data_IF_713323308764
#
_entry.id   IF_713323308764
#
_cell.length_a   1.000
_cell.length_b   1.000
_cell.length_c   1.000
_cell.angle_alpha   90.00
_cell.angle_beta   90.00
_cell.angle_gamma   90.00
#
_symmetry.space_group_name_H-M   'P 1'
#
loop_
_entity.id
_entity.type
_entity.pdbx_description
1 polymer ?
#
# COMPACT_ATOMS: atom_id res chain seq x y z
N UNK A 1 -16.89 14.29 -12.74
CA UNK A 1 -15.39 14.48 -11.96
C UNK A 1 -16.02 14.22 -10.71
N UNK A 2 -14.79 13.10 -10.03
CA UNK A 2 -14.50 13.03 -8.34
C UNK A 2 -13.26 13.49 -8.08
N UNK A 3 -13.79 13.12 -6.34
CA UNK A 3 -12.24 13.18 -5.50
C UNK A 3 -11.58 12.19 -5.18
N UNK A 4 -10.75 12.18 -5.05
CA UNK A 4 -9.71 11.09 -4.77
C UNK A 4 -8.29 11.52 -4.09
N UNK A 5 -8.38 10.58 -2.75
CA UNK A 5 -7.16 11.14 -2.04
C UNK A 5 -6.19 9.77 -2.41
N UNK A 6 -4.76 10.32 -2.39
CA UNK A 6 -3.81 9.31 -2.42
C UNK A 6 -2.60 9.80 -1.40
N UNK A 7 -2.30 8.48 -0.30
CA UNK A 7 -0.93 8.75 0.39
C UNK A 7 -0.05 8.64 -0.59
N UNK A 8 1.30 9.07 0.13
CA UNK A 8 2.57 8.71 -1.06
C UNK A 8 2.31 9.26 -2.19
N UNK A 9 1.70 10.09 -2.70
CA UNK A 9 1.33 10.79 -3.84
C UNK A 9 2.34 11.64 -4.70
N UNK A 10 3.82 11.99 -3.68
CA UNK A 10 4.59 12.64 -4.31
C UNK A 10 5.89 11.85 -5.67
N UNK A 11 5.80 10.98 -5.30
CA UNK A 11 6.60 10.17 -5.74
C UNK A 11 6.29 8.30 -6.03
N UNK A 12 6.88 8.19 -7.23
CA UNK A 12 6.98 6.92 -7.69
C UNK A 12 5.42 6.26 -7.96
N UNK A 13 4.42 5.77 -7.93
CA UNK A 13 3.23 4.74 -8.01
C UNK A 13 2.02 5.64 -7.92
N UNK A 14 2.22 6.04 -6.70
CA UNK A 14 1.49 7.11 -6.20
C UNK A 14 1.11 8.68 -7.18
N UNK A 15 2.11 9.18 -7.19
CA UNK A 15 2.25 10.12 -7.95
C UNK A 15 1.83 10.26 -9.83
N UNK A 16 2.12 8.74 -10.14
CA UNK A 16 1.32 8.60 -11.25
C UNK A 16 0.48 8.66 -11.25
N UNK A 17 -0.44 7.50 -10.46
CA UNK A 17 -1.91 7.41 -10.02
C UNK A 17 -2.69 9.13 -9.75
N UNK A 18 -1.86 10.07 -9.52
CA UNK A 18 -2.38 11.07 -9.64
C UNK A 18 -2.48 12.03 -10.68
N UNK A 19 -1.61 11.07 -11.40
CA UNK A 19 -0.97 12.20 -13.25
C UNK A 19 -2.20 11.57 -13.59
N UNK A 20 -2.83 9.93 -14.04
CA UNK A 20 -3.90 9.49 -14.28
C UNK A 20 -5.17 9.86 -14.24
N UNK A 21 -5.23 10.05 -13.17
CA UNK A 21 -6.24 11.15 -12.33
C UNK A 21 -6.67 12.01 -12.36
N UNK A 22 -5.92 12.61 -12.62
CA UNK A 22 -6.12 14.49 -13.31
C UNK A 22 -6.15 14.23 -14.37
N UNK A 23 -5.81 13.39 -15.39
CA UNK A 23 -5.84 13.52 -16.90
C UNK A 23 -7.09 13.03 -17.01
N UNK A 24 -7.92 12.34 -16.52
CA UNK A 24 -9.64 11.67 -16.52
C UNK A 24 -10.77 13.09 -16.03
N UNK A 25 -9.73 14.20 -15.73
CA UNK A 25 -11.03 15.27 -14.85
C UNK A 25 -11.47 15.04 -13.80
N UNK A 26 -10.30 14.21 -13.14
CA UNK A 26 -10.63 14.20 -11.51
C UNK A 26 -10.45 15.25 -10.57
N UNK A 27 -10.65 15.22 -9.26
CA UNK A 27 -9.41 16.56 -8.47
C UNK A 27 -9.39 15.45 -7.58
N UNK A 28 -7.71 15.62 -7.23
CA UNK A 28 -6.72 14.88 -6.05
C UNK A 28 -6.50 15.33 -5.01
N UNK A 29 -6.03 15.00 -4.51
CA UNK A 29 -5.46 15.23 -2.73
C UNK A 29 -4.27 14.29 -2.15
N UNK A 30 -3.34 15.02 -2.29
CA UNK A 30 -1.91 14.39 -2.01
C UNK A 30 -1.42 14.29 0.02
N UNK A 31 -1.46 13.12 0.36
CA UNK A 31 -1.40 13.18 1.39
C UNK A 31 -0.02 12.15 1.42
N UNK A 32 1.15 13.35 1.93
CA UNK A 32 2.39 12.78 1.93
C UNK A 32 3.61 13.64 3.11
N UNK A 33 4.73 12.95 3.60
CA UNK A 33 5.84 13.46 4.63
C UNK A 33 5.95 14.71 4.52
N UNK A 34 5.97 14.88 3.14
CA UNK A 34 6.69 16.44 2.20
C UNK A 34 6.20 16.76 1.02
N UNK A 35 5.88 17.69 0.62
CA UNK A 35 5.36 18.11 -0.31
C UNK A 35 3.84 17.77 -1.53
N UNK A 36 3.06 17.36 0.02
CA UNK A 36 1.88 17.44 -0.18
C UNK A 36 0.78 18.00 -0.48
N UNK A 37 -0.33 18.43 -0.53
CA UNK A 37 -1.67 19.29 -0.05
C UNK A 37 -2.04 18.83 0.76
N UNK A 38 -1.99 17.65 1.75
CA UNK A 38 -1.94 17.85 3.69
C UNK A 38 -0.40 17.06 3.68
N UNK A 39 0.56 17.95 4.55
CA UNK A 39 1.66 17.49 4.34
C UNK A 39 1.33 16.48 6.17
N UNK A 40 1.74 15.15 6.26
CA UNK A 40 1.43 14.31 7.31
C UNK A 40 2.39 13.63 7.46
N UNK A 41 3.08 12.86 8.50
CA UNK A 41 3.98 11.82 8.76
C UNK A 41 3.64 10.78 9.23
N UNK A 42 3.00 9.69 8.80
CA UNK A 42 2.37 8.90 9.00
C UNK A 42 2.34 7.87 9.74
N UNK A 43 3.69 7.83 10.17
CA UNK A 43 4.63 7.05 11.40
C UNK A 43 4.02 7.13 12.24
N UNK A 44 3.75 8.53 12.11
CA UNK A 44 3.50 9.31 14.18
C UNK A 44 1.48 9.21 14.19
N UNK A 45 0.71 9.00 15.52
CA UNK A 45 -0.90 8.52 15.48
C UNK A 45 -1.14 10.19 15.47
N UNK A 46 -0.27 11.43 16.09
CA UNK A 46 -0.50 12.71 15.92
C UNK A 46 -0.46 13.26 13.97
N UNK A 47 0.28 12.36 13.49
CA UNK A 47 0.39 12.89 11.97
C UNK A 47 -0.82 12.13 10.99
N UNK A 48 -0.85 11.45 11.57
CA UNK A 48 -2.34 10.22 11.20
C UNK A 48 -3.63 11.54 11.03
N UNK A 49 -3.89 11.45 12.89
CA UNK A 49 -5.39 12.31 12.79
C UNK A 49 -5.04 13.52 12.19
N UNK A 50 -3.80 14.02 12.48
CA UNK A 50 -3.40 15.41 11.40
C UNK A 50 -4.33 15.23 9.95
N UNK A 51 -3.91 14.24 9.31
CA UNK A 51 -4.32 13.92 7.85
C UNK A 51 -5.81 13.81 7.58
N UNK A 52 -6.19 13.13 8.88
CA UNK A 52 -7.97 12.68 8.59
C UNK A 52 -8.52 14.08 9.06
N UNK A 53 -8.13 14.96 9.74
CA UNK A 53 -9.12 16.24 10.24
C UNK A 53 -8.76 16.86 8.84
N UNK A 54 -7.21 17.18 8.14
CA UNK A 54 -7.63 17.96 7.00
C UNK A 54 -8.13 17.14 5.93
N UNK A 55 -8.51 15.91 5.88
CA UNK A 55 -9.04 15.06 4.39
C UNK A 55 -10.89 16.03 4.98
N UNK A 56 -11.32 15.62 5.47
CA UNK A 56 -13.06 16.12 6.21
C UNK A 56 -12.99 17.59 5.64
N UNK A 57 -11.76 18.50 6.05
CA UNK A 57 -12.32 20.08 6.02
C UNK A 57 -12.03 20.18 4.41
N UNK A 58 -10.93 19.24 3.56
CA UNK A 58 -10.88 19.26 1.99
C UNK A 58 -12.17 18.95 1.37
N UNK A 59 -12.64 17.49 1.57
CA UNK A 59 -13.60 16.88 1.32
C UNK A 59 -15.15 16.46 1.65
N UNK A 60 -15.70 17.82 2.63
CA UNK A 60 -16.51 17.63 3.29
C UNK A 60 -17.64 17.07 2.67
N UNK A 61 -17.70 16.83 0.96
CA UNK A 61 -19.07 16.07 0.56
C UNK A 61 -18.97 14.77 0.19
N UNK A 62 -17.55 14.34 0.95
CA UNK A 62 -16.99 12.77 0.79
C UNK A 62 -15.99 12.49 -0.19
N UNK A 63 -15.62 11.45 -0.39
CA UNK A 63 -14.62 10.95 -1.09
C UNK A 63 -15.11 9.47 -2.28
N UNK A 64 -14.49 9.73 -3.33
CA UNK A 64 -14.73 8.59 -4.50
C UNK A 64 -13.76 8.17 -4.36
N UNK A 65 -12.71 7.81 -3.99
CA UNK A 65 -11.75 6.90 -3.67
C UNK A 65 -10.53 7.42 -2.92
N UNK A 66 -9.78 6.36 -2.32
CA UNK A 66 -8.81 6.20 -1.26
C UNK A 66 -7.81 5.31 -1.38
N UNK A 67 -6.69 6.03 -2.11
CA UNK A 67 -5.75 5.58 -2.63
C UNK A 67 -4.16 5.44 -1.56
N UNK A 68 -3.85 4.04 -1.03
CA UNK A 68 -2.91 3.58 0.14
C UNK A 68 -1.48 3.50 -0.64
N UNK A 69 -0.50 4.54 -1.34
CA UNK A 69 0.65 4.18 -1.72
C UNK A 69 2.08 4.56 -0.91
N UNK A 70 1.48 5.46 0.27
CA UNK A 70 2.88 5.34 1.40
C UNK A 70 3.33 4.33 1.88
N UNK A 71 4.54 4.37 1.80
CA UNK A 71 5.30 3.54 2.28
C UNK A 71 6.62 3.09 2.03
N UNK A 72 7.55 2.64 3.33
CA UNK A 72 8.69 2.43 3.29
C UNK A 72 9.68 0.85 3.08
N UNK A 73 10.59 1.08 2.60
CA UNK A 73 11.05 -0.85 2.38
C UNK A 73 11.79 -0.94 3.27
N UNK A 74 11.78 -2.27 2.99
CA UNK A 74 12.88 -3.49 4.21
C UNK A 74 14.15 -3.08 5.08
N UNK A 75 14.86 -1.95 4.09
CA UNK A 75 15.78 -1.47 3.84
C UNK A 75 16.18 -0.73 5.00
N UNK A 76 15.09 -0.40 6.20
CA UNK A 76 15.31 0.50 6.82
C UNK A 76 15.52 0.24 8.03
N UNK A 77 16.93 0.61 8.95
CA UNK A 77 17.51 0.11 10.05
C UNK A 77 16.43 0.09 11.49
N UNK A 78 15.38 1.25 11.28
CA UNK A 78 14.45 1.27 12.28
C UNK A 78 13.40 0.28 11.55
N UNK A 79 13.37 -0.81 12.44
CA UNK A 79 11.98 -2.14 12.03
C UNK A 79 10.75 -1.45 12.39
N UNK A 80 10.47 -0.89 13.49
CA UNK A 80 9.34 -0.08 14.27
C UNK A 80 8.79 1.00 13.12
N UNK A 81 9.68 1.30 12.36
CA UNK A 81 9.58 2.64 11.41
C UNK A 81 8.98 1.62 10.41
N UNK A 82 9.21 0.74 9.62
CA UNK A 82 8.74 0.12 9.03
C UNK A 82 7.24 -0.54 9.04
N UNK A 83 6.59 -0.93 10.23
CA UNK A 83 4.98 -1.40 10.87
C UNK A 83 4.41 -0.20 11.18
N UNK A 84 4.99 1.06 11.41
CA UNK A 84 4.22 2.43 11.64
C UNK A 84 3.65 2.89 10.63
N UNK A 85 4.44 3.02 9.23
CA UNK A 85 3.84 3.70 7.89
C UNK A 85 3.61 2.63 7.39
N UNK A 86 3.63 1.18 6.93
CA UNK A 86 3.26 0.53 6.45
C UNK A 86 1.84 -0.20 6.56
N UNK A 87 1.85 -0.23 8.24
CA UNK A 87 0.93 -0.79 8.48
C UNK A 87 -0.20 -0.03 9.17
N UNK A 88 0.44 0.50 10.29
CA UNK A 88 -0.28 1.23 11.50
C UNK A 88 -1.09 2.67 10.36
N UNK A 89 -0.21 3.25 9.89
CA UNK A 89 -0.41 4.41 9.17
C UNK A 89 -1.57 3.93 7.83
N UNK A 90 -1.51 2.87 7.10
CA UNK A 90 -1.90 2.70 6.28
C UNK A 90 -3.80 2.42 6.97
N UNK A 91 -3.94 1.35 7.89
CA UNK A 91 -4.84 1.22 8.52
C UNK A 91 -5.59 2.34 9.30
N UNK A 92 -5.16 3.45 9.86
CA UNK A 92 -5.79 4.43 10.33
C UNK A 92 -6.26 5.37 9.51
N UNK A 93 -5.59 5.69 8.25
CA UNK A 93 -6.18 6.30 7.39
C UNK A 93 -7.22 5.84 7.17
N UNK A 94 -7.45 4.20 6.27
CA UNK A 94 -8.38 3.56 5.94
C UNK A 94 -9.88 3.94 7.39
N UNK A 95 -9.70 3.92 8.03
CA UNK A 95 -10.43 3.67 9.10
C UNK A 95 -10.75 5.31 9.23
N UNK A 96 -10.12 6.32 9.28
CA UNK A 96 -10.38 7.62 9.57
C UNK A 96 -10.80 8.09 8.19
N UNK A 97 -10.92 7.81 7.18
CA UNK A 97 -11.27 7.97 6.49
C UNK A 97 -12.88 7.24 5.83
N UNK A 98 -13.38 6.23 6.26
CA UNK A 98 -13.99 5.56 5.98
C UNK A 98 -15.42 6.08 5.82
N UNK A 99 -16.07 7.54 7.00
CA UNK A 99 -17.23 7.60 6.35
C UNK A 99 -17.18 8.84 5.30
N UNK A 100 -15.99 9.67 4.94
CA UNK A 100 -16.29 10.03 3.59
C UNK A 100 -16.19 9.54 2.27
N UNK A 101 -15.85 8.13 2.49
CA UNK A 101 -16.08 6.96 1.46
C UNK A 101 -17.33 6.24 1.47
N UNK A 102 -18.29 5.96 2.42
CA UNK A 102 -19.55 5.31 2.79
C UNK A 102 -20.45 7.15 1.83
N UNK A 103 -20.38 8.07 1.80
CA UNK A 103 -20.94 9.31 1.69
C UNK A 103 -21.04 8.76 0.30
N UNK A 104 -20.07 8.37 -0.76
CA UNK A 104 -20.12 8.72 -1.82
C UNK A 104 -20.13 7.45 -2.79
N UNK A 105 -20.12 6.14 -2.20
CA UNK A 105 -19.69 4.79 -2.32
C UNK A 105 -18.64 4.37 -2.76
N UNK A 106 -17.70 4.79 -2.22
CA UNK A 106 -16.80 4.78 -2.93
C UNK A 106 -15.37 3.75 -3.06
N UNK A 107 -14.68 3.55 -3.41
CA UNK A 107 -13.46 2.67 -3.44
C UNK A 107 -12.28 2.71 -2.49
N UNK A 108 -11.55 2.14 -2.03
CA UNK A 108 -10.01 1.79 -1.16
C UNK A 108 -9.59 1.26 -2.40
N UNK A 109 -8.38 1.30 -2.44
CA UNK A 109 -7.09 0.56 -3.44
C UNK A 109 -5.93 1.05 -1.85
N UNK A 110 -5.29 -0.21 -1.73
CA UNK A 110 -3.77 -0.06 -0.98
C UNK A 110 -3.04 -0.82 -1.88
N UNK A 111 -1.89 -0.46 -2.24
CA UNK A 111 -0.42 -0.50 -2.76
C UNK A 111 -0.13 -1.61 -1.60
N UNK A 112 0.19 -2.78 -1.87
CA UNK A 112 0.97 -3.90 -0.90
C UNK A 112 2.08 -4.48 -1.41
N UNK A 113 2.33 -5.26 -2.03
CA UNK A 113 4.12 -5.38 -2.43
C UNK A 113 4.05 -7.36 -3.21
N UNK A 114 4.13 -7.59 -4.17
CA UNK A 114 4.50 -8.97 -4.54
C UNK A 114 5.08 -9.95 -3.52
N UNK A 115 6.19 -9.14 -2.32
CA UNK A 115 6.56 -9.72 -1.63
C UNK A 115 5.14 -10.44 -0.68
N UNK A 116 3.86 -9.97 -0.61
CA UNK A 116 3.52 -11.45 0.49
C UNK A 116 3.06 -12.62 -0.42
N UNK A 117 4.00 -13.11 -0.93
CA UNK A 117 4.04 -14.51 -1.94
C UNK A 117 4.93 -14.95 -1.13
N UNK A 118 6.00 -14.66 -0.29
CA UNK A 118 6.73 -15.17 0.25
C UNK A 118 6.74 -15.82 1.26
N UNK A 119 7.71 -16.76 1.15
CA UNK A 119 7.42 -18.11 2.13
C UNK A 119 8.55 -18.04 3.55
N UNK A 120 9.49 -17.26 3.21
CA UNK A 120 10.14 -17.20 4.62
C UNK A 120 9.40 -15.22 5.40
N UNK A 121 8.29 -15.40 5.06
CA UNK A 121 8.13 -14.08 5.82
C UNK A 121 7.39 -14.30 7.37
N UNK A 122 7.28 -13.31 8.14
CA UNK A 122 7.18 -13.79 9.65
C UNK A 122 5.84 -13.73 10.12
N UNK A 123 5.28 -15.38 9.82
CA UNK A 123 3.55 -15.43 10.13
C UNK A 123 2.90 -15.29 11.26
N UNK A 124 3.76 -15.35 12.22
CA UNK A 124 3.46 -14.39 13.49
C UNK A 124 3.17 -13.37 14.32
N UNK A 125 4.16 -12.73 13.33
CA UNK A 125 3.96 -11.29 12.94
C UNK A 125 2.97 -11.09 12.54
N UNK A 126 2.50 -11.52 11.45
CA UNK A 126 1.03 -11.55 10.77
C UNK A 126 0.08 -11.83 11.46
N UNK A 127 0.13 -12.39 11.97
CA UNK A 127 -1.13 -13.37 13.05
C UNK A 127 -0.86 -11.81 14.56
N UNK A 128 -0.05 -11.72 15.01
CA UNK A 128 -0.26 -10.59 15.76
C UNK A 128 -0.61 -8.94 15.63
N UNK A 129 -0.32 -8.82 14.28
CA UNK A 129 -0.87 -7.23 13.72
C UNK A 129 -2.65 -7.49 13.71
N UNK A 130 -2.84 -8.83 13.00
CA UNK A 130 -4.20 -8.84 12.90
C UNK A 130 -4.76 -9.18 14.04
N UNK A 131 -4.79 -9.88 15.15
CA UNK A 131 -5.35 -10.06 16.45
C UNK A 131 -5.20 -8.93 17.38
N UNK A 132 -4.20 -8.23 17.39
CA UNK A 132 -3.85 -7.65 18.47
C UNK A 132 -3.77 -5.75 17.88
N UNK A 133 -4.17 -5.60 16.56
CA UNK A 133 -4.20 -4.63 16.42
C UNK A 133 -4.20 -3.16 17.11
N UNK A 134 -4.97 -3.18 18.47
CA UNK A 134 -5.07 -2.17 18.81
C UNK A 134 -3.78 -1.58 20.21
N UNK A 135 -2.92 -2.79 20.16
CA UNK A 135 -2.31 -2.65 21.05
C UNK A 135 -0.46 -1.93 19.84
N UNK A 136 -0.69 -0.98 19.20
CA UNK A 136 0.76 -0.41 18.96
C UNK A 136 1.98 -0.51 19.23
N UNK A 137 2.05 0.18 20.33
CA UNK A 137 2.70 0.36 20.98
C UNK A 137 3.75 -1.13 21.66
N UNK A 138 2.98 -1.82 22.11
CA UNK A 138 4.19 -3.29 22.60
C UNK A 138 4.16 -3.86 20.95
N UNK A 139 3.25 -3.67 20.24
CA UNK A 139 3.93 -4.33 19.00
C UNK A 139 5.71 -3.81 18.38
N UNK A 140 5.26 -2.75 18.25
CA UNK A 140 6.50 -1.57 18.24
C UNK A 140 7.51 -1.52 19.31
N UNK A 141 7.41 -1.75 20.56
CA UNK A 141 8.40 -2.17 21.61
C UNK A 141 8.60 -3.52 21.25
N UNK A 142 8.18 -4.64 21.07
CA UNK A 142 9.08 -5.76 20.68
C UNK A 142 9.62 -6.01 19.50
N UNK A 143 9.16 -5.41 18.06
CA UNK A 143 10.16 -5.05 16.63
C UNK A 143 11.22 -4.35 17.23
N UNK A 144 11.18 -3.40 17.81
CA UNK A 144 12.47 -2.30 18.37
C UNK A 144 13.56 -3.26 19.15
N UNK A 145 13.17 -4.41 19.60
CA UNK A 145 14.24 -5.27 20.25
C UNK A 145 15.19 -6.24 19.16
N UNK A 146 14.38 -6.34 18.09
CA UNK A 146 15.23 -7.26 17.19
C UNK A 146 16.83 -6.47 16.26
N UNK A 147 17.44 -6.76 15.69
CA UNK A 147 18.52 -6.58 15.04
C UNK A 147 18.19 -5.50 14.16
N UNK A 148 18.37 -4.65 13.84
CA UNK A 148 18.13 -3.79 12.46
C UNK A 148 19.24 -3.17 11.41
N UNK A 149 20.25 -4.02 11.94
CA UNK A 149 21.52 -4.15 11.03
C UNK A 149 21.30 -5.36 10.28
N UNK A 150 20.65 -6.15 10.38
CA UNK A 150 20.62 -7.49 9.88
C UNK A 150 19.20 -7.13 8.74
N UNK A 151 19.43 -7.09 7.48
CA UNK A 151 18.65 -6.84 6.68
C UNK A 151 17.43 -7.96 6.24
N UNK A 152 17.89 -9.32 6.43
CA UNK A 152 16.94 -9.85 6.46
C UNK A 152 15.67 -9.63 7.57
N UNK A 153 15.63 -9.14 8.72
CA UNK A 153 14.99 -9.20 9.64
C UNK A 153 13.50 -7.77 8.73
N UNK A 154 14.47 -6.98 8.67
CA UNK A 154 13.72 -6.29 7.98
C UNK A 154 12.66 -6.44 6.51
N UNK A 155 13.58 -6.90 5.64
CA UNK A 155 12.48 -7.18 4.24
C UNK A 155 11.98 -8.54 5.04
N UNK A 156 11.47 -9.23 5.75
CA UNK A 156 10.62 -10.06 6.47
C UNK A 156 9.83 -9.47 7.02
N UNK A 157 10.03 -8.45 7.85
CA UNK A 157 8.82 -7.38 8.59
C UNK A 157 8.03 -6.82 7.96
N UNK A 158 8.52 -6.12 6.69
CA UNK A 158 8.44 -5.31 5.16
C UNK A 158 7.16 -6.14 4.69
N UNK A 159 7.44 -7.75 4.25
CA UNK A 159 6.39 -8.78 3.67
C UNK A 159 5.30 -8.86 4.97
N UNK A 160 5.61 -8.97 5.98
CA UNK A 160 4.53 -9.64 6.95
C UNK A 160 3.61 -8.26 7.17
N UNK A 161 4.32 -7.05 7.01
CA UNK A 161 2.89 -5.96 7.41
C UNK A 161 2.75 -5.80 5.97
N UNK A 162 3.03 -5.73 5.09
CA UNK A 162 2.28 -5.74 3.73
C UNK A 162 0.96 -7.23 3.72
N UNK A 163 1.32 -8.57 4.03
CA UNK A 163 0.38 -9.58 3.58
C UNK A 163 -0.12 -9.13 5.02
N UNK A 164 0.02 -8.37 6.33
CA UNK A 164 -1.41 -8.13 7.05
C UNK A 164 -1.98 -7.40 6.87
N UNK A 165 -1.61 -6.87 5.91
CA UNK A 165 -2.72 -5.45 5.16
C UNK A 165 -3.63 -6.34 4.68
N UNK A 166 -3.10 -7.24 3.64
CA UNK A 166 -3.82 -7.50 2.77
C UNK A 166 -5.24 -8.62 3.24
N UNK A 167 -4.61 -9.12 4.42
CA UNK A 167 -4.98 -10.01 4.94
C UNK A 167 -6.43 -9.17 5.95
N UNK A 168 -5.80 -8.20 6.62
CA UNK A 168 -6.77 -7.07 7.04
C UNK A 168 -8.14 -6.75 6.38
N UNK A 169 -7.72 -6.27 5.39
CA UNK A 169 -8.51 -5.62 3.78
C UNK A 169 -9.70 -6.54 3.62
N UNK A 170 -9.21 -8.28 3.10
CA UNK A 170 -10.09 -9.59 3.29
C UNK A 170 -10.79 -9.55 3.46
N UNK A 171 -10.58 -9.18 5.49
CA UNK A 171 -11.49 -9.53 6.94
C UNK A 171 -12.78 -8.53 6.65
N UNK A 172 -12.32 -7.30 6.35
CA UNK A 172 -13.25 -6.29 6.73
C UNK A 172 -13.98 -5.94 4.83
N UNK A 173 -13.63 -6.67 3.78
CA UNK A 173 -14.51 -6.21 2.50
C UNK A 173 -15.71 -6.64 2.69
N UNK A 174 -16.16 -7.65 3.16
CA UNK A 174 -17.62 -7.43 3.23
C UNK A 174 -18.34 -6.67 3.95
N UNK A 175 -18.07 -6.23 4.79
CA UNK A 175 -18.42 -5.40 5.94
C UNK A 175 -18.61 -3.95 5.54
N UNK A 176 -17.26 -3.52 4.65
CA UNK A 176 -16.97 -2.35 4.15
C UNK A 176 -18.22 -2.40 2.62
N UNK A 177 -18.48 -3.16 2.18
CA UNK A 177 -19.48 -3.39 0.94
C UNK A 177 -20.93 -3.08 1.39
N UNK A 178 -21.14 -3.98 2.83
CA UNK A 178 -22.62 -3.79 3.27
C UNK A 178 -23.25 -2.02 3.39
N UNK A 179 -21.41 -1.35 3.57
CA UNK A 179 -22.21 0.22 3.50
C UNK A 179 -22.00 0.98 1.91
N UNK A 180 -21.58 0.40 1.22
CA UNK A 180 -21.33 0.54 -0.32
C UNK A 180 -19.59 0.68 -0.52
N UNK A 181 -19.29 0.64 0.40
CA UNK A 181 -17.25 0.88 0.10
C UNK A 181 -16.76 -0.62 -0.20
N UNK A 182 -16.39 0.36 -1.74
CA UNK A 182 -15.16 -1.18 -1.87
C UNK A 182 -14.09 -0.92 -1.75
N UNK A 183 -12.96 -2.20 -1.39
CA UNK A 183 -11.92 -2.63 -0.51
C UNK A 183 -11.08 -3.58 -1.17
N UNK A 184 -10.02 -3.05 -1.86
CA UNK A 184 -9.05 -4.55 -2.62
C UNK A 184 -7.35 -3.34 -2.51
N UNK A 185 -6.92 -4.43 -3.05
CA UNK A 185 -5.42 -4.18 -3.22
C UNK A 185 -4.99 -4.64 -4.20
N UNK A 186 -3.43 -4.18 -4.52
CA UNK A 186 -2.74 -4.44 -5.45
C UNK A 186 -1.59 -5.20 -5.02
N UNK A 187 -0.73 -5.34 -5.77
CA UNK A 187 0.55 -6.51 -5.52
C UNK A 187 1.81 -6.37 -6.20
N UNK A 188 2.17 -5.28 -6.20
CA UNK A 188 3.45 -4.47 -7.00
C UNK A 188 4.56 -5.55 -7.24
N UNK A 189 5.31 -5.96 -8.14
CA UNK A 189 6.31 -6.43 -8.37
C UNK A 189 7.65 -5.50 -8.50
N UNK A 190 8.61 -5.79 -8.76
CA UNK A 190 10.02 -4.52 -8.94
C UNK A 190 9.91 -3.52 -9.95
N UNK A 191 9.09 -2.38 -9.42
CA UNK A 191 8.57 -1.10 -9.84
C UNK A 191 9.79 -0.12 -9.94
N UNK A 192 10.11 0.46 -10.75
CA UNK A 192 10.88 2.02 -11.28
C UNK A 192 10.66 2.95 -10.10
N UNK A 193 11.21 2.92 -9.09
CA UNK A 193 10.60 3.93 -8.25
C UNK A 193 11.47 4.46 -7.27
N UNK A 194 11.70 5.66 -6.53
CA UNK A 194 12.83 6.49 -5.32
C UNK A 194 12.92 5.35 -4.73
N UNK A 195 12.01 4.43 -3.64
CA UNK A 195 11.74 3.25 -2.75
C UNK A 195 13.21 2.14 -3.09
N UNK A 196 12.75 1.61 -4.59
CA UNK A 196 13.66 0.59 -5.14
C UNK A 196 15.40 0.91 -5.30
N UNK A 197 15.20 2.38 -5.96
CA UNK A 197 16.67 3.19 -5.86
C UNK A 197 17.33 3.18 -4.73
N UNK A 198 16.57 3.04 -3.74
CA UNK A 198 17.46 3.42 -2.04
C UNK A 198 17.56 2.23 -1.43
N UNK A 199 17.01 1.22 -2.12
CA UNK A 199 17.72 0.12 -1.43
C UNK A 199 19.09 -0.21 -1.25
N UNK A 200 19.56 -1.09 -0.82
CA UNK A 200 21.01 -1.86 -0.72
C UNK A 200 21.41 -2.51 -2.29
N UNK A 201 22.50 -2.23 -2.25
CA UNK A 201 22.86 -2.66 -3.35
C UNK A 201 22.58 -4.32 -3.42
N UNK A 202 22.93 -4.81 -2.57
CA UNK A 202 22.32 -6.21 -2.32
C UNK A 202 20.54 -6.29 -2.84
N UNK A 203 19.57 -5.67 -2.06
CA UNK A 203 18.44 -5.80 -2.29
C UNK A 203 18.32 -5.43 -3.80
N UNK A 204 18.97 -4.26 -4.38
CA UNK A 204 18.84 -3.92 -5.70
C UNK A 204 18.98 -5.34 -6.42
N UNK A 205 20.36 -5.86 -6.01
CA UNK A 205 20.46 -7.09 -7.42
C UNK A 205 19.72 -7.91 -7.12
N UNK A 206 19.30 -8.45 -5.86
CA UNK A 206 18.40 -9.35 -5.74
C UNK A 206 16.95 -9.22 -6.75
N UNK A 207 16.20 -8.13 -6.69
CA UNK A 207 15.27 -7.58 -6.96
C UNK A 207 15.15 -7.80 -8.57
N UNK A 208 16.60 -7.57 -8.81
CA UNK A 208 16.48 -7.22 -10.71
C UNK A 208 16.80 -8.59 -11.09
N UNK A 209 17.55 -9.50 -10.43
CA UNK A 209 17.85 -11.08 -10.62
C UNK A 209 16.17 -11.54 -10.97
N UNK A 210 14.85 -10.91 -10.68
CA UNK A 210 13.54 -11.22 -11.20
C UNK A 210 13.36 -11.74 -11.82
N UNK A 211 12.92 -12.58 -12.41
CA UNK A 211 12.04 -12.67 -14.17
C UNK A 211 10.91 -11.74 -14.23
N UNK A 212 10.64 -10.79 -14.52
CA UNK A 212 9.79 -10.12 -15.54
C UNK A 212 9.04 -10.64 -16.66
N UNK A 213 8.23 -11.75 -16.76
CA UNK A 213 7.45 -12.35 -18.36
C UNK A 213 7.58 -11.53 -19.07
N UNK A 214 6.65 -10.46 -18.71
CA UNK A 214 6.27 -9.48 -19.58
C UNK A 214 7.08 -8.38 -19.99
N UNK A 215 8.28 -8.47 -19.46
CA UNK A 215 9.60 -7.25 -20.26
C UNK A 215 11.04 -8.43 -20.80
N UNK A 216 10.39 -9.70 -20.43
CA UNK A 216 11.80 -11.00 -21.02
C UNK A 216 12.63 -10.07 -22.19
N UNK A 217 14.17 -9.71 -21.81
CA UNK A 217 14.70 -9.44 -22.58
C UNK A 217 14.71 -7.87 -22.76
N UNK A 218 13.75 -6.94 -22.07
CA UNK A 218 13.81 -5.92 -22.11
C UNK A 218 14.49 -4.81 -21.40
N UNK A 219 13.40 -4.88 -19.59
CA UNK A 219 13.52 -4.29 -18.94
C UNK A 219 13.96 -4.99 -17.55
N UNK A 220 14.37 -4.74 -16.60
CA UNK A 220 14.63 -5.27 -14.96
C UNK A 220 13.59 -4.64 -14.03
N UNK A 221 12.81 -3.85 -14.48
CA UNK A 221 11.96 -3.46 -13.65
C UNK A 221 10.55 -2.63 -14.35
N UNK A 222 9.32 -2.94 -13.84
CA UNK A 222 7.96 -1.86 -14.85
C UNK A 222 8.82 -0.75 -14.57
N UNK A 223 6.97 -0.07 -15.10
CA UNK A 223 6.90 1.26 -15.15
C UNK A 223 6.22 1.39 -14.03
N UNK A 224 6.13 2.37 -12.94
CA UNK A 224 5.00 2.74 -12.02
C UNK A 224 3.67 3.25 -12.88
N UNK A 225 3.63 3.34 -14.15
CA UNK A 225 2.53 3.64 -14.70
C UNK A 225 1.07 2.22 -15.26
N UNK A 226 2.39 1.43 -15.14
CA UNK A 226 1.29 -0.16 -15.45
C UNK A 226 0.93 -0.51 -14.09
N UNK A 227 1.34 -0.22 -13.16
CA UNK A 227 0.45 -0.50 -11.48
C UNK A 227 -0.45 0.50 -11.37
N UNK A 228 -0.36 1.78 -11.66
CA UNK A 228 -1.42 3.26 -11.63
C UNK A 228 -2.10 2.74 -12.19
N UNK A 229 -2.15 2.45 -13.52
CA UNK A 229 -3.47 2.14 -14.17
C UNK A 229 -4.38 1.33 -13.84
N UNK A 230 -3.73 0.02 -12.78
CA UNK A 230 -4.90 -1.05 -12.25
C UNK A 230 -5.32 -0.13 -11.21
N UNK A 231 -4.33 0.45 -10.55
CA UNK A 231 -5.39 1.09 -9.37
C UNK A 231 -6.42 2.35 -9.65
N UNK A 232 -5.82 2.65 -10.81
CA UNK A 232 -7.30 3.58 -11.42
C UNK A 232 -8.20 2.50 -12.07
N UNK A 233 -7.98 1.57 -12.78
CA UNK A 233 -9.22 0.44 -13.13
C UNK A 233 -9.88 0.72 -11.57
N UNK A 234 -9.24 -0.48 -10.70
CA UNK A 234 -9.62 -0.67 -8.98
C UNK A 234 -10.81 0.25 -8.78
N UNK A 235 -10.08 1.51 -8.28
CA UNK A 235 -11.03 2.66 -7.79
C UNK A 235 -12.27 2.72 -8.67
N UNK A 236 -12.32 2.68 -9.89
CA UNK A 236 -13.62 3.23 -11.00
C UNK A 236 -14.69 2.66 -10.88
N UNK A 237 -15.61 3.00 -11.55
CA UNK A 237 -17.02 2.36 -11.37
C UNK A 237 -16.60 1.15 -12.07
N UNK A 238 -16.18 1.00 -12.95
CA UNK A 238 -15.71 -0.12 -14.09
C UNK A 238 -15.64 -1.22 -13.36
N UNK A 239 -14.44 -1.45 -12.42
CA UNK A 239 -14.44 -2.77 -11.03
C UNK A 239 -15.51 -2.74 -10.25
N UNK A 240 -17.03 -2.25 -10.42
CA UNK A 240 -18.10 -2.17 -9.10
C UNK A 240 -18.33 -3.46 -8.85
N UNK A 241 -18.17 -4.45 -9.47
CA UNK A 241 -18.26 -6.00 -9.42
C UNK A 241 -16.72 -6.73 -8.06
N UNK A 242 -15.91 -5.84 -8.12
CA UNK A 242 -14.48 -6.20 -7.76
C UNK A 242 -14.27 -5.87 -6.39
N UNK A 243 -14.36 -6.92 -5.30
CA UNK A 243 -13.97 -6.73 -3.95
C UNK A 243 -13.57 -7.23 -3.40
N UNK A 244 -11.98 -7.21 -2.16
CA UNK A 244 -11.30 -8.06 -1.17
C UNK A 244 -10.70 -8.50 -1.86
N UNK A 245 -10.11 -8.31 -3.63
CA UNK A 245 -9.34 -9.09 -4.45
C UNK A 245 -7.82 -8.55 -3.96
N UNK A 246 -7.03 -9.23 -3.78
CA UNK A 246 -5.28 -8.61 -3.95
C UNK A 246 -4.62 -9.05 -5.53
N UNK A 247 -4.54 -8.04 -5.86
CA UNK A 247 -4.31 -8.20 -7.73
C UNK A 247 -2.37 -8.56 -7.97
N UNK A 248 -2.35 -9.56 -8.17
CA UNK A 248 -0.54 -9.16 -8.32
C UNK A 248 -0.32 -8.39 -9.72
N UNK A 249 0.29 -7.46 -9.37
CA UNK A 249 0.42 -6.46 -10.74
C UNK A 249 2.16 -6.35 -10.89
N UNK A 250 2.74 -7.64 -11.26
CA UNK A 250 4.23 -7.90 -11.13
C UNK A 250 5.36 -8.37 -12.47
N UNK A 251 3.85 -8.59 -13.47
CA UNK A 251 4.27 -9.16 -14.76
C UNK A 251 4.51 -10.18 -15.01
N UNK A 252 3.92 -11.00 -13.63
CA UNK A 252 3.65 -12.58 -13.94
C UNK A 252 4.58 -13.27 -13.50
N UNK A 253 5.31 -12.28 -12.83
CA UNK A 253 6.79 -12.67 -11.73
C UNK A 253 6.56 -14.16 -10.57
N UNK A 254 5.36 -13.14 -9.99
CA UNK A 254 4.53 -14.40 -9.08
C UNK A 254 4.15 -15.97 -9.67
N UNK A 255 3.56 -15.33 -11.17
CA UNK A 255 2.64 -16.52 -11.15
C UNK A 255 4.23 -18.02 -11.76
N UNK A 256 5.39 -17.15 -12.05
CA UNK A 256 6.40 -17.91 -12.30
C UNK A 256 6.84 -18.49 -11.40
N UNK A 257 7.08 -17.73 -10.52
CA UNK A 257 7.64 -18.61 -9.25
C UNK A 257 7.11 -19.59 -8.07
N UNK A 258 5.37 -19.18 -8.58
CA UNK A 258 4.34 -19.96 -7.30
C UNK A 258 3.49 -20.55 -8.49
N UNK A 259 3.89 -20.92 -9.37
CA UNK A 259 3.11 -22.12 -10.79
C UNK A 259 1.82 -22.59 -9.90
N UNK A 260 1.86 -23.06 -8.79
CA UNK A 260 0.91 -24.17 -8.05
C UNK A 260 -0.01 -23.12 -7.22
N UNK A 261 0.51 -21.90 -7.30
CA UNK A 261 -0.62 -21.39 -6.14
C UNK A 261 -1.51 -20.38 -7.35
N UNK A 262 -2.78 -20.88 -6.55
CA UNK A 262 -4.51 -19.81 -7.27
C UNK A 262 -4.29 -19.11 -6.21
N UNK A 263 -4.64 -17.72 -5.84
CA UNK A 263 -5.51 -16.83 -5.37
C UNK A 263 -6.74 -16.24 -5.14
#
# INVERSE_FOLDING_TARGET
MGIYAVTGGSNGIGAKTISILKQKGHETINIDWKRGDIEADLSLPEGRQKAIDELFSLCPQGLDGLILCAGIPGSRKDLRLILSVNYFGTISIIKGAYDLLKQKNGACVISASSAISREDMKTDLVDLLNNNRDDEYRILEVIGRMDGADLSNGDQIYAASKYALCRWMRRHSASYAANGVRINAVAPGNVNTPMTATGSKDTAAALNALPIPTKYGTKKQMDPEEVASVITFLISPEARGVNGIVMFVDGGTDALLNTEKVY
#
